data_IF_244451238601
#
_entry.id   IF_244451238601
#
_cell.length_a   1.000
_cell.length_b   1.000
_cell.length_c   1.000
_cell.angle_alpha   90.00
_cell.angle_beta   90.00
_cell.angle_gamma   90.00
#
_symmetry.space_group_name_H-M   'P 1'
#
loop_
_entity.id
_entity.type
_entity.pdbx_description
1 polymer ?
#
# COMPACT_ATOMS: atom_id res chain seq x y z
N UNK A 1 -15.85 -31.96 14.14
CA UNK A 1 -16.06 -30.79 13.22
C UNK A 1 -14.53 -30.65 12.24
N UNK A 2 -14.54 -31.07 11.18
CA UNK A 2 -13.39 -30.78 10.22
C UNK A 2 -13.47 -29.51 10.24
N UNK A 3 -11.47 -28.38 10.43
CA UNK A 3 -11.48 -27.36 10.49
C UNK A 3 -11.31 -27.07 9.10
N UNK A 4 -11.74 -26.60 8.22
CA UNK A 4 -11.53 -25.88 6.56
C UNK A 4 -10.17 -25.80 6.32
N UNK A 5 -9.50 -26.33 5.23
CA UNK A 5 -8.32 -25.78 4.90
C UNK A 5 -7.96 -24.74 5.11
N UNK A 6 -9.12 -24.11 4.29
CA UNK A 6 -8.59 -22.55 3.63
C UNK A 6 -8.85 -21.35 4.83
N UNK A 7 -9.14 -22.07 6.09
CA UNK A 7 -9.41 -20.84 7.17
C UNK A 7 -7.53 -21.55 7.99
N UNK A 8 -6.84 -22.39 8.26
CA UNK A 8 -6.20 -22.52 7.94
C UNK A 8 -4.72 -21.73 6.96
N UNK A 9 -5.07 -21.54 6.35
CA UNK A 9 -4.36 -20.55 5.40
C UNK A 9 -4.83 -19.10 5.27
N UNK A 10 -5.91 -18.68 6.15
CA UNK A 10 -6.18 -17.33 5.66
C UNK A 10 -5.32 -16.58 6.53
N UNK A 11 -4.74 -15.39 5.80
CA UNK A 11 -4.07 -14.12 6.79
C UNK A 11 -4.82 -13.87 8.53
N UNK A 12 -3.75 -14.52 9.29
CA UNK A 12 -3.86 -13.95 10.82
C UNK A 12 -3.56 -12.75 10.92
N UNK A 13 -4.66 -12.29 11.42
CA UNK A 13 -4.65 -10.39 12.08
C UNK A 13 -4.33 -10.47 13.62
N UNK A 14 -3.33 -9.83 13.83
CA UNK A 14 -3.17 -9.51 15.55
C UNK A 14 -3.25 -7.62 15.47
N UNK A 15 -4.02 -7.47 16.31
CA UNK A 15 -4.48 -6.38 16.73
C UNK A 15 -3.65 -5.79 18.23
N UNK A 16 -2.87 -4.50 17.56
CA UNK A 16 -2.10 -4.18 18.74
C UNK A 16 -2.15 -2.88 19.17
N UNK A 17 -2.09 -2.28 20.51
CA UNK A 17 -2.04 -1.26 21.10
C UNK A 17 -0.64 -0.46 20.90
N UNK A 18 -0.25 0.98 20.53
CA UNK A 18 0.57 1.48 20.52
C UNK A 18 2.04 1.12 21.71
N UNK A 19 1.42 1.02 22.80
CA UNK A 19 2.05 0.67 24.07
C UNK A 19 2.52 -0.47 24.01
N UNK A 20 2.31 -1.74 23.23
CA UNK A 20 2.35 -3.03 23.12
C UNK A 20 3.43 -3.11 21.68
N UNK A 21 3.29 -2.15 21.15
CA UNK A 21 4.43 -2.31 20.29
C UNK A 21 6.10 -2.92 19.82
N UNK A 22 6.71 -3.58 20.18
CA UNK A 22 8.12 -3.52 19.84
C UNK A 22 8.64 -4.20 18.44
N UNK A 23 9.85 -3.52 18.19
CA UNK A 23 10.59 -3.39 16.91
C UNK A 23 11.26 -5.53 17.07
N UNK A 24 10.26 -5.87 16.28
CA UNK A 24 10.75 -7.40 16.11
C UNK A 24 11.01 -7.58 14.14
N UNK A 25 12.10 -8.13 14.05
CA UNK A 25 12.14 -8.07 12.74
C UNK A 25 11.39 -9.86 12.03
N UNK A 26 10.59 -9.84 12.14
CA UNK A 26 10.12 -11.12 11.56
C UNK A 26 9.47 -11.50 10.40
N UNK A 27 10.05 -12.42 9.73
CA UNK A 27 9.99 -11.68 8.08
C UNK A 27 8.56 -12.62 8.10
N UNK A 28 7.93 -12.06 6.39
CA UNK A 28 6.66 -12.24 6.19
C UNK A 28 5.28 -11.81 6.68
N UNK A 29 6.04 -10.85 7.59
CA UNK A 29 4.36 -10.23 8.53
C UNK A 29 4.70 -8.63 8.03
N UNK A 30 3.38 -8.06 7.68
CA UNK A 30 2.59 -6.96 7.68
C UNK A 30 2.70 -6.34 8.78
N UNK A 31 3.70 -5.36 9.25
CA UNK A 31 2.86 -3.49 9.76
C UNK A 31 1.55 -3.10 8.93
N UNK A 32 0.77 -2.75 10.07
CA UNK A 32 0.09 -1.72 9.42
C UNK A 32 -0.63 -0.60 10.84
N UNK A 33 -0.18 0.48 10.19
CA UNK A 33 -0.77 1.74 10.86
C UNK A 33 -2.15 2.09 10.97
N UNK A 34 -2.79 1.98 11.66
CA UNK A 34 -4.12 2.01 11.56
C UNK A 34 -5.44 1.38 10.30
N UNK A 35 -6.15 1.65 10.14
CA UNK A 35 -7.32 1.02 9.11
C UNK A 35 -7.48 1.51 8.07
N UNK A 36 -8.41 1.13 6.57
CA UNK A 36 -8.43 1.91 5.51
C UNK A 36 -9.69 2.46 5.79
N UNK A 37 -10.22 1.85 7.03
CA UNK A 37 -11.55 2.25 6.99
C UNK A 37 -11.54 3.67 8.12
N UNK A 38 -10.56 3.70 8.88
CA UNK A 38 -10.51 5.10 9.54
C UNK A 38 -9.96 6.28 8.80
N UNK A 39 -8.97 6.14 7.82
CA UNK A 39 -8.93 6.68 6.87
C UNK A 39 -9.35 7.49 6.03
N UNK A 40 -10.79 6.35 5.70
CA UNK A 40 -12.20 6.82 4.68
C UNK A 40 -12.86 7.74 5.64
N UNK A 41 -13.16 7.70 7.01
CA UNK A 41 -13.74 8.38 8.19
C UNK A 41 -12.94 9.72 8.13
N UNK A 42 -11.90 10.09 7.78
CA UNK A 42 -11.24 11.05 7.81
C UNK A 42 -10.22 11.51 9.27
N UNK A 43 -9.83 9.95 9.59
CA UNK A 43 -8.77 9.91 10.57
C UNK A 43 -7.81 10.12 9.91
N UNK A 44 -7.14 11.59 9.82
CA UNK A 44 -6.04 12.11 8.95
C UNK A 44 -4.66 12.71 9.31
N UNK A 45 -5.24 12.51 11.15
CA UNK A 45 -3.98 12.50 11.78
C UNK A 45 -2.97 11.40 12.52
N UNK A 46 -1.88 11.07 11.63
CA UNK A 46 -1.25 10.35 12.70
C UNK A 46 -0.49 9.91 13.99
N UNK A 47 -0.26 8.51 14.67
CA UNK A 47 0.09 8.23 15.93
C UNK A 47 1.59 7.71 15.24
N UNK A 48 1.67 7.04 14.41
CA UNK A 48 2.98 6.69 13.98
C UNK A 48 4.21 6.95 13.26
N UNK A 49 5.24 7.22 13.79
CA UNK A 49 6.09 8.22 13.06
C UNK A 49 7.28 7.31 12.27
N UNK A 50 7.58 7.80 11.09
CA UNK A 50 8.19 7.11 10.15
C UNK A 50 9.38 6.72 10.63
N UNK A 51 9.50 6.80 11.68
CA UNK A 51 11.03 6.17 12.39
C UNK A 51 10.65 4.63 13.24
N UNK A 52 9.60 4.64 13.64
CA UNK A 52 8.89 3.81 14.49
C UNK A 52 8.50 3.11 13.16
N UNK A 53 7.63 2.82 12.08
CA UNK A 53 7.53 2.77 10.88
C UNK A 53 8.49 1.61 10.61
N UNK A 54 9.81 2.57 10.33
CA UNK A 54 11.04 1.98 9.80
C UNK A 54 12.04 0.74 10.73
N UNK A 55 11.16 0.73 11.98
CA UNK A 55 11.72 -0.43 12.50
C UNK A 55 10.97 -2.06 12.78
N UNK A 56 9.67 -1.62 11.59
CA UNK A 56 8.65 -2.56 11.38
C UNK A 56 8.57 -3.23 9.63
N UNK A 57 9.73 -2.25 8.86
CA UNK A 57 9.68 -2.84 7.81
C UNK A 57 10.56 -1.92 6.72
N UNK A 58 10.96 -1.81 5.46
CA UNK A 58 12.43 -1.65 4.54
C UNK A 58 10.89 -1.76 3.14
N UNK A 59 10.13 -2.18 2.81
CA UNK A 59 9.13 -1.98 1.78
C UNK A 59 7.79 -1.48 2.24
N UNK A 60 7.10 -1.21 1.53
CA UNK A 60 5.54 -0.59 1.90
C UNK A 60 4.97 0.74 1.08
N UNK A 61 3.93 1.00 1.69
CA UNK A 61 3.05 1.93 1.00
C UNK A 61 2.12 2.86 2.29
N UNK A 62 1.50 4.15 1.76
CA UNK A 62 0.93 4.52 2.87
C UNK A 62 0.56 6.27 2.47
N UNK A 63 0.77 6.93 3.36
CA UNK A 63 0.02 8.70 3.43
C UNK A 63 0.82 8.88 4.38
N UNK A 64 0.64 10.62 4.72
CA UNK A 64 1.25 11.64 5.74
C UNK A 64 0.22 12.38 6.03
N UNK A 65 0.55 12.51 6.90
CA UNK A 65 -0.59 13.70 7.95
C UNK A 65 -1.56 14.56 6.80
N UNK A 66 -2.75 14.93 7.50
CA UNK A 66 -3.58 15.18 6.62
C UNK A 66 -3.54 14.74 5.14
N UNK A 67 -3.31 13.90 5.06
CA UNK A 67 -2.60 13.04 3.38
C UNK A 67 -2.45 13.73 2.51
N UNK A 68 -0.95 14.20 3.40
CA UNK A 68 -0.34 14.95 2.44
C UNK A 68 0.93 14.46 1.32
N UNK A 69 0.18 14.03 0.41
CA UNK A 69 0.87 13.18 -1.15
C UNK A 69 1.02 11.33 -0.57
N UNK A 70 1.82 11.31 -0.86
CA UNK A 70 1.60 9.54 -1.00
C UNK A 70 3.31 8.97 -0.76
N UNK A 71 3.03 7.90 0.45
CA UNK A 71 4.37 7.30 0.96
C UNK A 71 4.69 6.42 0.59
N UNK A 72 5.88 6.03 -0.12
CA UNK A 72 6.18 4.95 -0.97
C UNK A 72 7.71 4.52 0.47
N UNK A 73 7.81 3.21 0.60
CA UNK A 73 9.25 2.67 1.03
C UNK A 73 9.67 1.80 0.33
N UNK A 74 11.08 1.87 0.05
CA UNK A 74 12.07 0.88 -0.57
C UNK A 74 13.46 1.25 0.02
N UNK A 75 13.68 -0.37 -0.11
CA UNK A 75 15.52 -0.64 0.27
C UNK A 75 15.57 0.21 1.76
N UNK A 76 14.42 0.04 2.78
CA UNK A 76 14.42 1.49 4.00
C UNK A 76 14.61 2.03 3.86
N UNK A 77 14.60 2.93 2.43
CA UNK A 77 14.23 4.55 2.41
C UNK A 77 12.80 4.91 2.50
N UNK A 78 12.51 6.24 2.77
CA UNK A 78 10.48 6.47 2.34
C UNK A 78 11.14 7.69 2.15
N UNK A 79 10.33 7.63 1.16
CA UNK A 79 9.78 8.64 -0.09
C UNK A 79 7.91 9.12 0.00
N UNK A 80 8.52 10.29 -0.25
CA UNK A 80 7.18 11.38 -0.33
C UNK A 80 6.47 11.98 -1.65
N UNK A 81 5.99 11.14 -2.35
CA UNK A 81 5.05 11.54 -3.70
C UNK A 81 4.46 12.77 -3.22
N UNK A 82 4.51 14.27 -3.38
CA UNK A 82 4.27 14.95 -3.75
C UNK A 82 2.83 15.52 -4.63
N UNK A 83 1.78 16.54 -4.47
CA UNK A 83 0.55 16.31 -5.34
C UNK A 83 0.44 16.59 -6.69
N UNK A 84 1.98 16.71 -7.23
CA UNK A 84 2.13 16.82 -8.70
C UNK A 84 3.36 15.89 -8.73
N UNK A 85 3.23 14.23 -8.11
CA UNK A 85 4.45 13.90 -8.40
C UNK A 85 5.87 13.98 -8.52
N UNK A 86 6.53 14.63 -7.91
CA UNK A 86 7.94 15.18 -7.44
C UNK A 86 7.91 14.36 -5.89
N UNK A 87 9.46 13.76 -6.05
CA UNK A 87 9.65 12.52 -4.72
C UNK A 87 10.48 13.42 -4.01
N UNK A 88 10.42 13.44 -2.57
CA UNK A 88 11.61 13.88 -1.66
C UNK A 88 11.45 12.88 -0.54
N UNK A 89 13.10 13.17 0.33
CA UNK A 89 13.43 12.11 1.20
C UNK A 89 12.15 12.85 2.58
N UNK A 90 11.99 11.49 3.48
CA UNK A 90 10.87 11.74 4.24
C UNK A 90 11.79 11.67 5.54
N UNK A 91 11.48 13.11 6.29
CA UNK A 91 11.66 12.98 7.44
C UNK A 91 11.09 12.54 8.95
N UNK A 92 12.07 11.06 9.18
CA UNK A 92 11.52 10.52 9.95
C UNK A 92 10.64 10.58 10.92
N UNK A 93 10.34 11.80 11.71
CA UNK A 93 10.03 12.29 12.79
C UNK A 93 8.36 13.14 12.65
N UNK A 94 8.00 12.52 11.10
CA UNK A 94 6.72 13.00 10.59
C UNK A 94 6.02 11.74 10.97
N UNK A 95 4.83 11.75 10.85
CA UNK A 95 3.79 10.70 11.57
C UNK A 95 3.12 10.32 10.32
N UNK A 96 2.28 9.21 9.92
CA UNK A 96 1.09 8.78 9.09
C UNK A 96 0.12 8.44 9.82
N UNK A 97 -0.72 8.49 9.16
CA UNK A 97 -2.23 8.34 9.53
C UNK A 97 -2.58 6.73 8.93
N UNK A 98 -1.92 6.18 7.90
CA UNK A 98 -1.97 4.89 7.53
C UNK A 98 -0.93 4.50 6.73
N UNK A 99 -0.66 3.42 6.93
CA UNK A 99 0.84 2.68 6.25
C UNK A 99 1.27 1.28 6.06
N UNK A 100 1.22 0.62 5.19
CA UNK A 100 1.78 -0.89 5.83
C UNK A 100 2.73 -1.38 5.08
N UNK A 101 3.90 -1.79 5.89
CA UNK A 101 5.43 -2.18 5.49
C UNK A 101 5.18 -3.64 6.10
N UNK A 102 6.67 -3.76 5.45
CA UNK A 102 7.34 -5.44 5.98
C UNK A 102 8.58 -5.37 5.35
N UNK A 103 9.22 -6.29 6.32
CA UNK A 103 10.80 -6.29 5.78
C UNK A 103 10.96 -7.26 4.63
N UNK A 104 10.66 -7.00 3.79
CA UNK A 104 11.07 -7.72 2.32
C UNK A 104 12.00 -8.72 2.24
N UNK A 105 11.15 -10.23 2.40
CA UNK A 105 12.38 -11.56 1.97
C UNK A 105 11.39 -12.45 1.37
N UNK A 106 11.63 -11.90 0.11
CA UNK A 106 10.67 -12.51 -1.48
C UNK A 106 10.86 -14.36 -0.91
N UNK A 107 9.79 -15.03 -1.61
CA UNK A 107 9.14 -16.63 -1.27
C UNK A 107 9.59 -16.61 -2.91
N UNK A 108 9.43 -15.70 -3.99
CA UNK A 108 9.58 -16.02 -5.05
C UNK A 108 9.72 -15.13 -5.71
N UNK A 109 10.25 -15.37 -7.12
CA UNK A 109 10.40 -14.12 -8.22
C UNK A 109 9.81 -14.68 -9.60
N UNK A 110 9.08 -13.84 -10.69
CA UNK A 110 9.47 -14.73 -12.21
C UNK A 110 9.03 -13.22 -12.82
N UNK A 111 9.49 -12.65 -13.92
CA UNK A 111 10.36 -12.23 -15.26
C UNK A 111 8.52 -11.98 -16.41
N UNK A 112 8.48 -10.71 -16.70
CA UNK A 112 7.60 -10.36 -17.26
C UNK A 112 8.25 -9.64 -18.27
N UNK A 113 8.71 -10.33 -19.59
CA UNK A 113 9.70 -9.85 -20.46
C UNK A 113 9.08 -8.92 -21.30
N UNK A 114 7.91 -9.32 -22.09
CA UNK A 114 6.81 -8.79 -22.85
C UNK A 114 6.30 -7.62 -22.22
N UNK A 115 6.03 -6.64 -23.31
CA UNK A 115 5.00 -5.37 -23.07
C UNK A 115 3.91 -6.08 -22.88
N UNK A 116 3.23 -5.45 -21.76
CA UNK A 116 2.03 -5.40 -21.01
C UNK A 116 0.94 -4.45 -21.15
N UNK A 117 -0.54 -4.12 -21.98
CA UNK A 117 -1.47 -3.76 -21.18
C UNK A 117 -1.68 -3.48 -19.96
N UNK A 118 -2.17 -2.33 -19.02
CA UNK A 118 -2.52 -2.58 -17.78
C UNK A 118 -3.57 -3.66 -17.31
N UNK A 119 -4.18 -4.08 -18.57
CA UNK A 119 -5.03 -5.60 -17.75
C UNK A 119 -4.07 -6.74 -17.95
N UNK A 120 -3.38 -6.97 -19.00
CA UNK A 120 -2.76 -8.09 -18.97
C UNK A 120 -1.69 -8.04 -18.42
N UNK A 121 -1.04 -6.88 -17.54
CA UNK A 121 -0.47 -6.69 -16.71
C UNK A 121 -1.19 -7.29 -15.40
N UNK A 122 -2.39 -7.32 -14.62
CA UNK A 122 -2.99 -7.72 -13.53
C UNK A 122 -2.72 -8.78 -13.67
N UNK A 123 -3.32 -9.63 -14.79
CA UNK A 123 -3.55 -10.74 -15.42
C UNK A 123 -2.41 -11.43 -14.94
N UNK A 124 -1.62 -11.46 -15.33
CA UNK A 124 0.09 -11.84 -15.17
C UNK A 124 0.25 -12.10 -14.01
N UNK A 125 -0.09 -11.16 -13.03
CA UNK A 125 0.23 -10.79 -11.77
C UNK A 125 -0.34 -12.16 -10.92
N UNK A 126 -2.11 -11.96 -11.69
CA UNK A 126 -2.72 -12.90 -10.78
C UNK A 126 -2.52 -14.71 -10.79
N UNK A 127 -2.04 -14.42 -12.46
CA UNK A 127 -1.40 -15.96 -12.84
C UNK A 127 -0.34 -16.40 -12.21
N UNK A 128 0.22 -15.55 -11.55
CA UNK A 128 1.68 -16.21 -11.04
C UNK A 128 1.45 -16.37 -9.25
N UNK A 129 1.48 -15.47 -8.75
CA UNK A 129 0.62 -14.71 -7.22
C UNK A 129 -0.19 -16.60 -6.82
N UNK A 130 0.77 -16.82 -5.24
CA UNK A 130 -0.14 -17.66 -4.86
C UNK A 130 -1.16 -18.22 -4.57
N UNK A 131 -1.66 -18.43 -3.04
CA UNK A 131 -3.22 -18.25 -2.54
C UNK A 131 -3.61 -17.43 -2.24
N UNK A 132 -4.63 -16.83 -2.82
CA UNK A 132 -5.18 -15.59 -2.29
C UNK A 132 -5.94 -15.65 -1.54
N UNK A 133 -6.18 -16.33 -0.63
CA UNK A 133 -5.96 -16.09 0.79
C UNK A 133 -5.53 -15.31 1.81
N UNK A 134 -3.90 -15.57 1.42
CA UNK A 134 -2.97 -14.69 2.06
C UNK A 134 -3.12 -13.27 1.40
N UNK A 135 -1.78 -12.86 2.34
CA UNK A 135 -1.81 -11.60 1.46
C UNK A 135 -0.05 -11.05 0.65
N UNK A 136 -0.18 -10.30 -0.31
CA UNK A 136 0.98 -10.53 -1.01
C UNK A 136 2.05 -9.43 -0.92
N UNK A 137 3.04 -9.20 -0.57
CA UNK A 137 3.95 -7.53 -0.68
C UNK A 137 4.52 -8.03 -2.12
N UNK A 138 4.68 -6.93 -2.62
CA UNK A 138 5.32 -6.97 -4.04
C UNK A 138 6.45 -5.51 -4.49
N UNK A 139 7.26 -6.51 -5.15
CA UNK A 139 8.11 -5.62 -5.54
C UNK A 139 8.47 -5.97 -7.12
N UNK A 140 8.09 -4.55 -7.96
CA UNK A 140 8.44 -4.73 -9.52
C UNK A 140 9.53 -3.48 -10.33
N UNK A 141 10.43 -4.41 -10.38
CA UNK A 141 11.37 -3.30 -10.93
C UNK A 141 11.66 -3.62 -12.29
N UNK A 142 11.77 -2.80 -13.33
CA UNK A 142 12.22 -2.63 -14.57
C UNK A 142 11.53 -1.22 -15.30
N UNK A 143 11.36 -1.41 -16.62
CA UNK A 143 10.84 -0.46 -17.07
C UNK A 143 9.38 -0.47 -17.96
N UNK A 144 8.84 0.83 -17.82
CA UNK A 144 7.56 1.24 -17.97
C UNK A 144 7.13 2.13 -19.44
N UNK A 145 6.96 1.65 -20.42
CA UNK A 145 6.52 2.69 -20.95
C UNK A 145 5.69 3.65 -20.89
N UNK A 146 4.06 3.05 -19.56
CA UNK A 146 3.90 4.16 -18.84
C UNK A 146 3.11 3.46 -17.71
N UNK A 147 3.39 4.63 -16.65
CA UNK A 147 2.63 4.53 -15.13
C UNK A 147 2.07 5.72 -15.15
N UNK A 148 0.05 5.31 -15.22
CA UNK A 148 -0.77 6.48 -14.77
C UNK A 148 -0.61 6.14 -13.42
N UNK A 149 -0.37 7.24 -12.97
CA UNK A 149 -0.07 7.41 -10.94
C UNK A 149 -1.30 9.08 -10.71
N UNK A 150 -1.54 8.87 -9.91
CA UNK A 150 -1.72 10.22 -9.02
C UNK A 150 -1.52 10.30 -7.61
N UNK A 151 -1.69 11.67 -6.88
CA UNK A 151 -1.38 11.92 -6.09
C UNK A 151 -2.55 13.16 -5.48
N UNK A 152 -2.44 13.10 -4.02
CA UNK A 152 -3.06 13.76 -3.23
C UNK A 152 -2.86 15.19 -2.71
N UNK A 153 -3.52 16.61 -2.74
CA UNK A 153 -2.53 17.90 -2.03
C UNK A 153 -3.11 17.40 -0.41
N UNK A 154 -2.25 18.10 0.71
CA UNK A 154 -2.74 18.47 1.62
C UNK A 154 -3.92 18.70 2.49
N UNK A 155 -4.54 17.83 2.74
CA UNK A 155 -5.64 18.56 3.06
C UNK A 155 -5.89 19.54 4.77
N UNK A 156 -6.94 20.19 4.79
CA UNK A 156 -7.12 21.20 5.96
C UNK A 156 -8.39 20.94 6.88
N UNK A 157 -7.94 21.01 7.96
CA UNK A 157 -9.22 20.90 8.78
C UNK A 157 -10.57 22.16 8.66
N UNK A 158 -11.67 21.70 9.09
CA UNK A 158 -11.93 20.22 9.19
C UNK A 158 -11.78 19.69 7.94
N UNK A 159 -11.56 18.26 7.84
CA UNK A 159 -11.08 17.46 7.33
C UNK A 159 -12.06 16.48 5.95
N UNK A 160 -12.19 16.92 5.03
CA UNK A 160 -13.11 16.39 4.02
C UNK A 160 -13.52 14.60 4.04
N UNK A 161 -14.34 13.43 3.89
CA UNK A 161 -14.30 12.41 3.39
C UNK A 161 -13.00 12.22 2.49
N UNK A 162 -12.41 11.06 2.50
CA UNK A 162 -11.55 10.12 1.47
C UNK A 162 -11.94 10.16 -0.01
N UNK A 163 -13.22 10.44 0.08
CA UNK A 163 -14.04 10.43 -1.43
C UNK A 163 -14.10 11.51 -2.30
N UNK A 164 -14.25 12.69 -1.00
CA UNK A 164 -13.46 14.02 -1.80
C UNK A 164 -12.70 14.29 -2.07
N UNK A 165 -11.49 13.74 -0.70
CA UNK A 165 -10.17 14.33 -1.36
C UNK A 165 -9.86 13.23 -2.96
N UNK A 166 -9.86 12.18 -3.13
CA UNK A 166 -10.09 11.36 -4.02
C UNK A 166 -10.56 11.89 -5.17
N UNK A 167 -12.04 12.32 -5.10
CA UNK A 167 -12.42 13.08 -6.45
C UNK A 167 -11.71 14.80 -6.89
N UNK A 168 -10.82 14.86 -5.79
CA UNK A 168 -9.69 16.12 -6.04
C UNK A 168 -8.56 15.64 -6.46
N UNK A 169 -7.79 14.88 -6.66
CA UNK A 169 -6.52 14.46 -6.87
C UNK A 169 -5.90 14.45 -8.29
N UNK A 170 -4.65 14.63 -8.24
CA UNK A 170 -3.83 15.21 -9.23
C UNK A 170 -3.35 13.79 -9.98
N UNK A 171 -4.05 13.75 -11.24
CA UNK A 171 -3.24 12.38 -12.08
C UNK A 171 -2.53 12.78 -13.17
N UNK A 172 -1.63 12.09 -13.29
CA UNK A 172 -0.30 12.16 -13.80
C UNK A 172 -0.14 11.02 -15.04
N UNK A 173 1.04 11.17 -15.82
CA UNK A 173 1.70 10.24 -16.51
C UNK A 173 3.02 10.46 -16.50
N UNK A 174 3.83 8.99 -16.34
CA UNK A 174 4.91 9.42 -16.48
C UNK A 174 5.51 8.40 -17.40
N UNK A 175 5.95 8.43 -18.82
CA UNK A 175 6.51 8.15 -19.79
C UNK A 175 7.81 7.39 -19.85
N UNK A 176 7.80 6.50 -20.85
CA UNK A 176 9.04 6.26 -20.91
C UNK A 176 10.17 5.99 -19.53
N UNK A 177 9.91 5.43 -18.40
CA UNK A 177 10.44 5.48 -16.89
C UNK A 177 11.11 3.87 -17.12
N UNK A 178 11.87 4.33 -15.78
CA UNK A 178 12.47 3.26 -15.27
C UNK A 178 12.66 3.24 -13.68
N UNK A 179 12.20 2.13 -12.76
CA UNK A 179 11.61 2.18 -11.55
C UNK A 179 11.35 0.83 -10.93
N UNK A 180 10.45 1.43 -9.93
CA UNK A 180 10.30 0.03 -8.98
C UNK A 180 8.46 0.57 -8.43
N UNK A 181 8.11 -0.12 -8.47
CA UNK A 181 6.84 -0.56 -7.84
C UNK A 181 6.67 -1.38 -6.78
N UNK A 182 6.18 -0.66 -5.56
CA UNK A 182 5.48 -1.21 -4.45
C UNK A 182 4.38 -1.73 -4.04
N UNK A 183 4.16 -2.40 -3.24
CA UNK A 183 2.66 -2.63 -2.50
C UNK A 183 2.36 -3.93 -2.24
N UNK A 184 1.01 -4.22 -1.97
CA UNK A 184 0.31 -5.24 -1.76
C UNK A 184 -0.98 -5.88 -2.37
N UNK A 185 -1.22 -6.99 -2.37
CA UNK A 185 -2.49 -7.42 -2.81
C UNK A 185 -2.92 -8.27 -1.32
N UNK A 186 -3.81 -7.42 -1.01
CA UNK A 186 -4.74 -8.45 -0.04
C UNK A 186 -6.35 -9.19 -0.56
N UNK A 187 -6.34 -9.82 0.38
CA UNK A 187 -7.43 -11.02 -0.12
C UNK A 187 -8.99 -10.10 0.74
N UNK A 188 -10.04 -10.25 -0.52
CA UNK A 188 -11.43 -10.01 -0.53
C UNK A 188 -12.04 -9.38 1.14
N UNK A 189 -11.56 -10.60 2.12
CA UNK A 189 -11.81 -10.51 3.57
C UNK A 189 -11.61 -9.17 4.30
N UNK A 190 -10.15 -9.15 3.73
CA UNK A 190 -9.36 -7.84 4.82
C UNK A 190 -10.43 -6.59 4.79
N UNK A 191 -11.13 -6.77 4.01
CA UNK A 191 -12.26 -4.89 3.47
C UNK A 191 -12.52 -4.58 4.79
N UNK A 192 -12.47 -3.39 5.26
CA UNK A 192 -12.23 -2.40 6.45
C UNK A 192 -10.99 -2.38 7.13
N UNK A 193 -10.13 -3.21 7.06
CA UNK A 193 -8.58 -3.21 7.76
C UNK A 193 -7.76 -2.49 6.74
N UNK A 194 -7.56 -2.95 4.88
CA UNK A 194 -6.54 -2.27 4.19
C UNK A 194 -7.55 -2.89 2.67
N UNK A 195 -7.25 -2.47 1.69
CA UNK A 195 -7.85 -2.19 -0.01
C UNK A 195 -7.68 -3.60 -0.21
N UNK A 196 -8.79 -4.59 -0.54
CA UNK A 196 -8.87 -5.79 -1.27
C UNK A 196 -8.53 -5.67 -2.74
N UNK A 197 -7.56 -6.56 -2.74
CA UNK A 197 -7.03 -6.15 -4.31
C UNK A 197 -5.63 -5.45 -4.05
N UNK A 198 -5.08 -5.66 -5.13
CA UNK A 198 -4.33 -4.42 -5.19
C UNK A 198 -4.02 -3.08 -5.26
N UNK A 199 -2.92 -2.87 -3.81
CA UNK A 199 -2.72 -1.15 -3.99
C UNK A 199 -1.24 -1.15 -4.11
N UNK A 200 -1.02 -0.34 -5.02
CA UNK A 200 0.56 -0.25 -5.50
C UNK A 200 0.64 1.13 -5.46
N UNK A 201 2.11 1.88 -5.30
CA UNK A 201 2.85 2.98 -5.45
C UNK A 201 4.10 3.20 -6.35
N UNK A 202 4.36 4.01 -6.89
CA UNK A 202 5.76 3.91 -8.08
C UNK A 202 6.90 5.05 -7.58
N UNK A 203 8.06 4.65 -7.87
CA UNK A 203 8.71 5.41 -8.02
C UNK A 203 10.11 4.91 -8.68
N UNK A 204 10.27 6.72 -9.56
CA UNK A 204 11.15 6.17 -10.57
C UNK A 204 12.77 5.84 -9.81
N UNK A 205 13.46 5.41 -10.90
CA UNK A 205 14.79 4.40 -10.37
C UNK A 205 15.81 6.06 -9.98
N UNK A 206 15.27 7.24 -10.05
CA UNK A 206 16.72 8.33 -9.83
C UNK A 206 15.35 9.35 -8.71
N UNK A 207 14.61 8.41 -8.09
CA UNK A 207 13.87 9.11 -7.19
C UNK A 207 13.68 10.29 -7.33
N UNK A 208 13.14 10.56 -8.50
CA UNK A 208 12.81 11.81 -9.12
C UNK A 208 11.10 12.17 -8.97
N UNK A 209 10.40 11.14 -9.37
CA UNK A 209 9.31 11.12 -9.40
C UNK A 209 8.08 9.81 -8.70
N UNK A 210 7.21 9.89 -8.99
CA UNK A 210 6.19 9.05 -7.77
C UNK A 210 4.61 9.37 -7.79
N UNK A 211 4.07 8.01 -7.08
CA UNK A 211 2.71 8.54 -6.42
C UNK A 211 2.13 7.07 -6.48
N UNK A 212 0.91 6.95 -6.08
CA UNK A 212 -0.18 5.83 -6.25
C UNK A 212 -0.32 5.28 -7.57
N UNK A 213 -0.34 3.90 -8.01
CA UNK A 213 -0.81 3.51 -9.76
C UNK A 213 -2.39 3.33 -9.63
N UNK A 214 -2.79 4.37 -10.40
CA UNK A 214 -3.97 3.81 -11.43
C UNK A 214 -3.73 2.51 -12.38
N UNK A 215 -2.50 2.84 -13.04
CA UNK A 215 -2.85 1.49 -14.08
C UNK A 215 -1.37 1.41 -15.03
N UNK A 216 -0.45 0.35 -15.40
CA UNK A 216 0.57 1.29 -16.55
C UNK A 216 0.95 -0.09 -17.16
N UNK A 217 2.11 0.31 -18.50
CA UNK A 217 2.33 -0.50 -19.37
C UNK A 217 3.74 -0.86 -18.84
N UNK A 218 4.76 -2.35 -18.26
CA UNK A 218 5.80 -2.85 -18.47
C UNK A 218 6.02 -3.27 -19.24
N UNK A 219 7.50 -2.82 -19.72
CA UNK A 219 8.41 -3.36 -20.56
C UNK A 219 9.37 -4.34 -20.28
N UNK A 220 9.09 -5.41 -19.75
CA UNK A 220 10.29 -6.41 -19.16
C UNK A 220 10.71 -5.86 -17.80
N UNK A 221 9.77 -6.48 -16.65
CA UNK A 221 10.02 -5.79 -15.47
C UNK A 221 10.13 -7.58 -14.91
N UNK A 222 11.02 -7.33 -14.01
CA UNK A 222 11.11 -8.71 -12.83
C UNK A 222 10.43 -8.11 -11.28
N UNK A 223 8.93 -9.10 -11.39
CA UNK A 223 8.07 -9.48 -10.23
C UNK A 223 8.99 -10.14 -8.66
N UNK A 224 9.28 -9.45 -7.67
CA UNK A 224 9.36 -10.27 -6.32
C UNK A 224 8.24 -10.46 -5.84
N UNK A 225 7.90 -11.48 -4.96
CA UNK A 225 6.81 -11.25 -4.24
C UNK A 225 7.24 -11.78 -2.91
N UNK A 226 6.70 -11.48 -1.95
CA UNK A 226 6.37 -12.38 -0.18
C UNK A 226 5.56 -12.52 0.13
N UNK A 227 4.85 -13.72 0.52
CA UNK A 227 3.66 -14.37 1.03
C UNK A 227 3.50 -14.05 2.52
N UNK A 228 2.59 -13.17 2.89
CA UNK A 228 2.26 -12.87 4.07
C UNK A 228 1.20 -13.15 4.55
N UNK A 229 1.52 -13.98 5.82
CA UNK A 229 0.47 -15.06 6.27
C UNK A 229 0.09 -14.28 7.79
N UNK A 230 0.50 -12.87 8.25
CA UNK A 230 0.79 -12.05 9.45
C UNK A 230 0.14 -10.97 9.08
N UNK A 231 -0.69 -10.56 9.54
CA UNK A 231 -0.93 -8.58 9.89
C UNK A 231 -0.71 -8.15 11.01
N UNK A 232 -0.16 -7.12 11.29
CA UNK A 232 -0.17 -6.70 12.91
C UNK A 232 -0.29 -5.14 12.47
N UNK A 233 -1.75 -5.13 13.04
CA UNK A 233 -2.70 -3.59 12.95
C UNK A 233 -2.51 -3.05 14.07
N UNK A 234 -1.59 -1.75 13.96
CA UNK A 234 -1.73 -0.79 15.24
C UNK A 234 -2.91 0.14 15.06
N UNK A 235 -3.65 0.17 16.36
CA UNK A 235 -5.23 0.64 16.59
C UNK A 235 -4.70 2.23 16.98
N UNK A 236 -4.82 3.33 16.70
CA UNK A 236 -4.42 4.60 17.23
C UNK A 236 -5.48 4.51 18.41
N UNK A 237 -5.65 5.50 18.69
CA UNK A 237 -6.98 5.76 20.32
C UNK A 237 -8.11 6.13 19.86
N UNK A 238 -9.28 5.44 19.68
CA UNK A 238 -10.57 5.06 19.70
C UNK A 238 -11.06 4.67 18.44
N UNK A 239 -9.94 4.09 17.21
CA UNK A 239 -9.72 3.18 16.71
C UNK A 239 -10.24 1.71 17.09
N UNK A 240 -11.68 1.39 16.75
CA UNK A 240 -11.72 -0.40 17.25
C UNK A 240 -11.67 -0.88 15.28
N UNK A 241 -11.48 -1.76 15.23
CA UNK A 241 -11.66 -2.65 14.55
C UNK A 241 -13.44 -3.16 14.59
N UNK A 242 -14.15 -2.32 13.62
CA UNK A 242 -15.64 -2.44 13.27
C UNK A 242 -15.93 -3.93 12.59
N UNK A 243 -17.58 -4.36 12.51
CA UNK A 243 -17.85 -5.47 11.92
C UNK A 243 -17.30 -5.63 10.10
N UNK A 244 -16.87 -6.13 9.83
CA UNK A 244 -16.65 -6.58 8.32
C UNK A 244 -17.55 -5.89 7.36
N UNK A 245 -18.47 -4.59 6.69
CA UNK A 245 -19.82 -4.03 6.07
C UNK A 245 -19.42 -2.90 6.11
N UNK A 246 -19.28 -2.29 7.19
CA UNK A 246 -19.32 -0.89 7.35
C UNK A 246 -18.84 0.03 6.26
N UNK A 247 -17.85 -0.39 5.55
CA UNK A 247 -16.62 0.38 4.63
C UNK A 247 -18.27 -0.29 3.16
N UNK A 248 -18.55 0.84 2.01
CA UNK A 248 -19.14 0.45 1.08
C UNK A 248 -18.15 0.09 -0.16
N UNK A 249 -18.40 -0.67 -0.79
CA UNK A 249 -17.45 -1.03 -1.89
C UNK A 249 -17.17 0.01 -3.04
N UNK A 250 -18.54 1.05 -3.15
CA UNK A 250 -18.56 2.18 -3.71
C UNK A 250 -17.45 3.09 -3.42
N UNK A 251 -17.47 3.55 -2.27
CA UNK A 251 -15.84 4.25 -1.62
C UNK A 251 -14.63 4.19 -1.79
N UNK A 252 -14.91 1.99 -1.64
CA UNK A 252 -13.45 2.29 -2.01
C UNK A 252 -13.25 2.08 -3.16
N UNK A 253 -14.06 2.10 -4.24
CA UNK A 253 -13.79 1.94 -5.66
C UNK A 253 -13.45 3.23 -5.86
N UNK A 254 -14.13 3.99 -5.70
CA UNK A 254 -13.65 5.33 -5.78
C UNK A 254 -12.79 6.24 -5.54
N UNK A 255 -12.12 6.16 -4.14
CA UNK A 255 -10.42 6.02 -3.45
C UNK A 255 -9.19 5.54 -4.29
N UNK A 256 -9.61 4.29 -4.55
CA UNK A 256 -8.71 3.37 -5.61
C UNK A 256 -8.52 3.87 -6.85
N UNK A 257 -9.64 4.09 -7.67
CA UNK A 257 -9.49 4.42 -9.10
C UNK A 257 -9.93 5.84 -9.96
N UNK A 258 -9.73 5.77 -10.80
CA UNK A 258 -10.17 6.90 -11.74
C UNK A 258 -11.35 6.61 -11.34
N UNK A 259 -12.35 8.26 -10.91
CA UNK A 259 -13.56 8.45 -10.97
C UNK A 259 -14.19 8.72 -12.20
#
# INVERSE_FOLDING_TARGET
>A
MAIDDRLIKALHVETLRRQDLHAEREPHVLFQASTFEALLESNYDGEVSFAELAEHGDLGLGTFDAVDGEMIAVDGEFFRATVDGHVQPVDRSRTTPFAVVTFFEPTHAFELPDPLDPDGFMHALDANLGDPAVAHALRVDGRFERVHARSVARQQRPYPPMTEVAASQHVFDLDAVEGTMVGFRFPDYAKGINVPGYHLHFVTADRSRGGHVLGCEPQGVRVRVDDSVDLHVELPAGVELTSPGATSDDALREVEREG
#
